data_IF_015873821154
#
_entry.id   IF_015873821154
#
_cell.length_a   1.000
_cell.length_b   1.000
_cell.length_c   1.000
_cell.angle_alpha   90.00
_cell.angle_beta   90.00
_cell.angle_gamma   90.00
#
_symmetry.space_group_name_H-M   'P 1'
#
loop_
_entity.id
_entity.type
_entity.pdbx_description
1 polymer ?
#
# COMPACT_ATOMS: atom_id res chain seq x y z
N UNK A 1 -10.93 -12.20 -12.51
CA UNK A 1 -9.68 -11.63 -11.81
C UNK A 1 -10.23 -11.42 -10.24
N UNK A 2 -9.29 -11.33 -9.62
CA UNK A 2 -10.11 -11.38 -7.81
C UNK A 2 -8.97 -10.67 -7.43
N UNK A 3 -9.89 -9.66 -6.97
CA UNK A 3 -9.39 -8.34 -6.16
C UNK A 3 -9.23 -8.76 -4.90
N UNK A 4 -8.69 -7.85 -4.07
CA UNK A 4 -8.26 -8.32 -2.68
C UNK A 4 -8.54 -6.47 -1.60
N UNK A 5 -8.99 -6.16 -0.80
CA UNK A 5 -8.89 -5.19 -0.40
C UNK A 5 -8.75 -5.37 1.24
N UNK A 6 -7.75 -4.42 1.90
CA UNK A 6 -7.20 -4.76 3.10
C UNK A 6 -7.55 -3.24 3.66
N UNK A 7 -8.63 -3.42 4.72
CA UNK A 7 -8.74 -2.45 4.95
C UNK A 7 -8.32 -2.62 7.13
N UNK A 8 -7.94 -1.56 7.63
CA UNK A 8 -7.71 -1.37 9.07
C UNK A 8 -7.57 -0.07 9.42
N UNK A 9 -7.34 0.72 11.05
CA UNK A 9 -7.01 1.54 11.49
C UNK A 9 -5.54 1.71 11.15
N UNK A 10 -4.94 3.05 11.64
CA UNK A 10 -3.38 3.11 11.79
C UNK A 10 -3.23 2.13 12.78
N UNK A 11 -1.47 1.46 12.18
CA UNK A 11 -0.88 0.50 13.21
C UNK A 11 -1.64 -0.77 13.23
N UNK A 12 -2.75 -1.14 12.71
CA UNK A 12 -3.46 -2.43 12.92
C UNK A 12 -2.81 -3.41 12.21
N UNK A 13 -1.70 -3.02 11.47
CA UNK A 13 -0.65 -4.24 10.46
C UNK A 13 -1.40 -4.51 9.35
N UNK A 14 -1.81 -3.53 8.47
CA UNK A 14 -2.15 -3.45 7.24
C UNK A 14 -1.01 -3.46 6.40
N UNK A 15 -0.03 -2.65 6.11
CA UNK A 15 1.25 -2.79 6.00
C UNK A 15 2.15 -4.11 5.41
N UNK A 16 2.02 -5.27 6.65
CA UNK A 16 2.12 -6.14 6.87
C UNK A 16 1.70 -7.17 5.77
N UNK A 17 0.09 -6.73 5.92
CA UNK A 17 -0.27 -7.48 5.17
C UNK A 17 -0.30 -7.59 3.36
N UNK A 18 -0.18 -5.83 3.42
CA UNK A 18 0.59 -5.57 2.55
C UNK A 18 1.59 -6.03 1.68
N UNK A 19 2.36 -6.26 1.97
CA UNK A 19 3.83 -6.32 1.82
C UNK A 19 3.72 -7.94 1.36
N UNK A 20 2.73 -9.11 2.34
CA UNK A 20 2.78 -10.07 2.08
C UNK A 20 2.41 -10.95 0.60
N UNK A 21 1.16 -9.87 0.50
CA UNK A 21 0.24 -9.82 -1.14
C UNK A 21 1.22 -9.62 -1.71
N UNK A 22 2.03 -8.16 -1.81
CA UNK A 22 2.97 -7.86 -2.83
C UNK A 22 3.43 -9.35 -3.52
N UNK A 23 4.43 -9.49 -2.24
CA UNK A 23 5.67 -11.08 -2.32
C UNK A 23 4.95 -12.09 -3.09
N UNK A 24 3.50 -12.18 -3.01
CA UNK A 24 2.51 -13.03 -3.63
C UNK A 24 2.35 -12.77 -4.66
N UNK A 25 2.45 -11.31 -5.89
CA UNK A 25 2.22 -11.17 -7.21
C UNK A 25 0.73 -10.54 -6.78
N UNK A 26 0.16 -10.32 -6.19
CA UNK A 26 -1.04 -9.21 -6.25
C UNK A 26 -0.53 -8.01 -6.89
N UNK A 27 -1.17 -7.40 -8.07
CA UNK A 27 -1.25 -6.13 -8.10
C UNK A 27 -1.53 -4.54 -7.58
N UNK A 28 -0.54 -3.89 -7.05
CA UNK A 28 -0.80 -2.79 -6.46
C UNK A 28 -0.42 -1.35 -7.06
N UNK A 29 -0.44 -1.60 -8.17
CA UNK A 29 -0.47 -0.39 -9.41
C UNK A 29 0.88 -0.06 -9.70
N UNK A 30 1.22 0.65 -10.72
CA UNK A 30 2.49 1.26 -11.53
C UNK A 30 3.54 2.05 -10.40
N UNK A 31 2.96 2.90 -9.95
CA UNK A 31 3.52 4.23 -9.05
C UNK A 31 3.19 4.44 -7.46
N UNK A 32 4.36 3.38 -6.89
CA UNK A 32 3.71 2.64 -5.45
C UNK A 32 4.50 4.57 -4.71
N UNK A 33 4.21 4.60 -3.60
CA UNK A 33 4.51 5.63 -2.74
C UNK A 33 5.65 5.81 -2.30
N UNK A 34 6.59 6.41 -2.34
CA UNK A 34 7.77 6.85 -2.23
C UNK A 34 8.43 6.25 -1.08
N UNK A 35 9.76 5.85 0.07
CA UNK A 35 10.44 5.92 0.65
C UNK A 35 10.18 7.33 1.37
N UNK A 36 9.65 7.22 2.71
CA UNK A 36 10.11 8.82 3.63
C UNK A 36 10.67 8.13 4.91
N UNK A 37 11.15 9.13 5.65
CA UNK A 37 11.43 9.26 7.30
C UNK A 37 10.92 8.05 7.94
N UNK A 38 9.66 8.67 8.02
CA UNK A 38 8.43 7.69 8.65
C UNK A 38 8.27 5.99 8.11
N UNK A 39 8.43 5.98 6.88
CA UNK A 39 8.70 4.69 6.40
C UNK A 39 9.92 3.97 5.58
N UNK A 40 11.25 4.00 6.19
CA UNK A 40 12.34 4.03 4.95
C UNK A 40 12.34 2.85 3.77
N UNK A 41 11.55 1.97 4.22
CA UNK A 41 11.22 0.71 3.05
C UNK A 41 10.02 1.05 2.12
N UNK A 42 9.25 2.05 1.94
CA UNK A 42 8.48 2.28 0.99
C UNK A 42 7.11 1.85 1.28
N UNK A 43 6.13 2.50 0.49
CA UNK A 43 4.77 2.13 1.02
C UNK A 43 3.83 1.20 -0.56
N UNK A 44 2.80 0.76 0.06
CA UNK A 44 2.44 -0.51 -0.84
C UNK A 44 1.13 0.39 -1.51
N UNK A 45 0.94 1.41 -0.64
CA UNK A 45 -0.21 2.64 -1.75
C UNK A 45 0.14 3.08 -2.94
N UNK A 46 -0.95 2.86 -3.85
CA UNK A 46 -0.33 3.68 -5.37
C UNK A 46 -0.60 5.41 -4.65
N UNK A 47 0.56 6.05 -5.48
CA UNK A 47 0.15 7.20 -5.00
C UNK A 47 -0.66 8.53 -5.71
N UNK A 48 -1.37 7.74 -6.79
CA UNK A 48 -2.23 8.60 -7.93
C UNK A 48 -3.47 8.34 -6.94
N UNK A 49 -4.07 7.11 -6.29
CA UNK A 49 -4.86 6.91 -5.44
C UNK A 49 -5.30 7.37 -3.87
N UNK A 50 -3.42 7.70 -3.56
CA UNK A 50 -3.73 8.10 -2.50
C UNK A 50 -3.92 9.71 -2.38
N UNK A 51 -3.40 10.65 -3.23
CA UNK A 51 -4.01 11.87 -3.69
C UNK A 51 -5.48 11.96 -3.60
N UNK A 52 -6.37 11.21 -4.00
CA UNK A 52 -7.66 11.34 -3.82
C UNK A 52 -7.91 11.64 -2.68
N UNK A 53 -7.43 11.57 -1.55
CA UNK A 53 -7.59 11.48 -0.55
C UNK A 53 -6.93 12.98 0.65
N UNK A 54 -6.43 13.71 -0.32
CA UNK A 54 -4.99 14.77 0.29
C UNK A 54 -5.70 16.18 -0.18
N UNK A 55 -6.86 16.25 -0.35
CA UNK A 55 -7.45 17.43 -1.31
C UNK A 55 -8.35 17.94 -0.26
#
# INVERSE_FOLDING_TARGET
MKNCLILGSGRSGTSMIAGILHKAGYFMGDNLYPPRSANPKGFFENWEINEINEK
#
